data_IF_160656462542
#
_entry.id   IF_160656462542
#
_cell.length_a   1.000
_cell.length_b   1.000
_cell.length_c   1.000
_cell.angle_alpha   90.00
_cell.angle_beta   90.00
_cell.angle_gamma   90.00
#
_symmetry.space_group_name_H-M   'P 1'
#
loop_
_entity.id
_entity.type
_entity.pdbx_description
1 polymer ?
#
# COMPACT_ATOMS: atom_id res chain seq x y z
N UNK A 1 -5.87 30.75 -21.35
CA UNK A 1 -5.32 29.70 -22.35
C UNK A 1 -4.80 28.54 -21.81
N UNK A 2 -5.26 27.84 -20.86
CA UNK A 2 -4.08 26.58 -20.19
C UNK A 2 -4.33 25.37 -21.67
N UNK A 3 -2.91 25.33 -21.23
CA UNK A 3 -2.82 24.41 -22.87
C UNK A 3 -3.50 23.17 -22.99
N UNK A 4 -4.07 22.83 -23.71
CA UNK A 4 -3.98 21.18 -23.97
C UNK A 4 -2.96 20.35 -24.42
N UNK A 5 -2.09 20.24 -24.30
CA UNK A 5 -0.87 19.47 -23.95
C UNK A 5 -0.57 19.30 -22.57
N UNK A 6 -1.26 20.48 -21.64
CA UNK A 6 -0.86 19.46 -20.08
C UNK A 6 -1.98 18.39 -19.65
N UNK A 7 -2.92 18.58 -20.11
CA UNK A 7 -4.12 17.73 -19.88
C UNK A 7 -3.96 16.21 -21.43
N UNK A 8 -3.52 16.43 -21.92
CA UNK A 8 -3.16 15.03 -22.60
C UNK A 8 -1.88 14.17 -22.18
N UNK A 9 -1.17 15.21 -21.47
CA UNK A 9 0.17 14.11 -20.64
C UNK A 9 -0.25 13.75 -19.65
N UNK A 10 -1.12 14.35 -19.05
CA UNK A 10 -1.68 13.51 -17.51
C UNK A 10 -2.95 12.59 -18.09
N UNK A 11 -3.82 12.52 -19.10
CA UNK A 11 -4.58 11.39 -19.87
C UNK A 11 -3.44 9.99 -19.60
N UNK A 12 -2.02 10.56 -20.37
CA UNK A 12 -1.63 9.30 -21.03
C UNK A 12 -0.71 8.88 -19.89
N UNK A 13 -0.36 9.53 -18.84
CA UNK A 13 0.23 9.15 -17.41
C UNK A 13 -0.43 8.24 -16.71
N UNK A 14 -1.65 8.73 -16.84
CA UNK A 14 -3.32 7.98 -16.30
C UNK A 14 -3.34 6.70 -16.53
N UNK A 15 -3.50 6.37 -17.90
CA UNK A 15 -4.03 5.50 -18.64
C UNK A 15 -2.12 4.39 -18.52
N UNK A 16 -1.30 4.55 -18.52
CA UNK A 16 -0.26 3.81 -18.23
C UNK A 16 -0.31 2.86 -16.37
N UNK A 17 -0.40 4.33 -15.71
CA UNK A 17 -0.38 3.41 -14.35
C UNK A 17 -1.29 2.56 -13.72
N UNK A 18 -2.66 3.12 -14.31
CA UNK A 18 -3.93 2.10 -14.55
C UNK A 18 -3.95 0.58 -15.13
N UNK A 19 -2.81 0.93 -16.02
CA UNK A 19 -2.54 -0.07 -17.16
C UNK A 19 -1.13 -1.36 -16.47
N UNK A 20 -0.58 -0.42 -15.62
CA UNK A 20 0.50 -1.02 -15.01
C UNK A 20 -0.13 -2.19 -13.83
N UNK A 21 -1.16 -1.82 -13.02
CA UNK A 21 -1.87 -2.34 -12.24
C UNK A 21 -2.34 -3.43 -12.77
N UNK A 22 -3.35 -3.76 -13.35
CA UNK A 22 -3.80 -4.39 -13.91
C UNK A 22 -2.87 -5.64 -14.76
N UNK A 23 -1.38 -5.46 -15.40
CA UNK A 23 -0.66 -6.24 -15.42
C UNK A 23 -0.27 -7.36 -13.87
N UNK A 24 -0.35 -6.34 -13.25
CA UNK A 24 -0.01 -6.93 -12.13
C UNK A 24 -0.89 -7.86 -11.57
N UNK A 25 -1.85 -7.51 -11.46
CA UNK A 25 -3.06 -8.43 -11.13
C UNK A 25 -2.68 -9.52 -11.49
N UNK A 26 -2.89 -9.68 -12.84
CA UNK A 26 -3.35 -10.74 -13.62
C UNK A 26 -2.10 -11.76 -13.51
N UNK A 27 -0.43 -11.06 -13.30
CA UNK A 27 0.47 -11.16 -12.59
C UNK A 27 0.91 -12.48 -11.52
N UNK A 28 0.47 -11.39 -10.80
CA UNK A 28 -0.45 -11.75 -8.86
C UNK A 28 -0.99 -13.03 -9.33
N UNK A 29 -2.73 -12.81 -10.03
CA UNK A 29 -3.52 -13.80 -9.73
C UNK A 29 -2.84 -14.86 -10.33
N UNK A 30 -1.68 -15.57 -11.16
CA UNK A 30 -1.29 -16.68 -11.42
C UNK A 30 -0.65 -17.40 -10.35
N UNK A 31 0.09 -16.35 -9.45
CA UNK A 31 0.96 -16.85 -8.23
C UNK A 31 0.01 -17.41 -7.26
N UNK A 32 -0.90 -16.88 -6.76
CA UNK A 32 -1.78 -16.80 -5.50
C UNK A 32 -2.38 -18.02 -5.23
N UNK A 33 -3.00 -18.26 -6.39
CA UNK A 33 -4.10 -19.24 -6.50
C UNK A 33 -3.78 -21.12 -5.95
N UNK A 34 -2.34 -21.13 -5.19
CA UNK A 34 -1.95 -22.40 -4.91
C UNK A 34 -2.29 -22.53 -3.39
N UNK A 35 -2.82 -21.84 -2.85
CA UNK A 35 -3.23 -21.56 -1.28
C UNK A 35 -3.85 -20.60 -0.94
N UNK A 36 -5.04 -21.17 -0.02
CA UNK A 36 -6.10 -20.12 0.21
C UNK A 36 -5.54 -19.19 1.88
N UNK A 37 -4.28 -19.32 2.18
CA UNK A 37 -3.52 -18.98 3.65
C UNK A 37 -3.15 -17.27 2.85
N UNK A 38 -3.94 -16.63 4.01
CA UNK A 38 -4.14 -15.21 3.53
C UNK A 38 -2.63 -14.55 3.49
N UNK A 39 -1.88 -14.61 4.40
CA UNK A 39 -0.55 -14.78 4.97
C UNK A 39 0.86 -14.68 3.63
N UNK A 40 0.32 -15.89 3.20
CA UNK A 40 0.90 -16.37 1.76
C UNK A 40 0.69 -15.20 0.77
N UNK A 41 -0.36 -15.16 0.12
CA UNK A 41 -0.76 -14.88 -0.48
C UNK A 41 -0.26 -13.30 -0.30
N UNK A 42 -0.47 -12.33 0.88
CA UNK A 42 -0.16 -10.93 1.03
C UNK A 42 1.82 -10.95 0.83
N UNK A 43 2.07 -12.32 1.23
CA UNK A 43 3.46 -11.87 0.76
C UNK A 43 4.08 -12.00 -0.49
N UNK A 44 3.36 -12.83 -1.38
CA UNK A 44 3.26 -12.98 -2.47
C UNK A 44 3.02 -11.65 -2.99
N UNK A 45 1.41 -10.67 -2.86
CA UNK A 45 1.77 -9.36 -3.61
C UNK A 45 2.86 -8.75 -2.95
N UNK A 46 2.52 -8.76 -1.92
CA UNK A 46 4.61 -7.54 -1.52
C UNK A 46 5.37 -7.98 -2.33
N UNK A 47 5.92 -9.01 -2.72
CA UNK A 47 7.46 -9.17 -3.00
C UNK A 47 6.35 -8.83 -4.81
N UNK A 48 5.69 -8.84 -5.44
CA UNK A 48 5.77 -8.29 -6.81
C UNK A 48 5.50 -6.87 -6.97
N UNK A 49 4.85 -6.21 -6.08
CA UNK A 49 4.54 -4.91 -6.21
C UNK A 49 6.19 -4.43 -5.98
N UNK A 50 6.30 -4.64 -5.14
CA UNK A 50 7.42 -3.86 -4.41
C UNK A 50 8.60 -3.69 -5.37
N UNK A 51 8.50 -5.56 -6.26
CA UNK A 51 9.92 -5.27 -6.97
C UNK A 51 9.71 -4.69 -8.65
N UNK A 52 8.11 -5.15 -8.94
CA UNK A 52 7.87 -4.30 -10.19
C UNK A 52 7.28 -2.54 -10.30
N UNK A 53 7.30 -2.43 -8.64
CA UNK A 53 6.72 -0.71 -8.60
C UNK A 53 8.33 0.15 -8.31
N UNK A 54 8.60 0.98 -9.09
CA UNK A 54 9.63 1.73 -8.71
C UNK A 54 9.57 2.99 -7.62
N UNK A 55 8.46 3.19 -7.36
CA UNK A 55 8.18 4.08 -6.34
C UNK A 55 7.97 3.43 -5.11
N UNK A 56 7.45 2.55 -4.85
CA UNK A 56 7.82 1.60 -3.68
C UNK A 56 9.48 0.75 -2.86
N UNK A 57 9.63 2.14 -2.38
CA UNK A 57 10.64 1.70 -1.23
C UNK A 57 10.75 0.98 -0.56
N UNK A 58 9.57 0.91 0.68
CA UNK A 58 8.95 -0.37 1.31
C UNK A 58 7.96 -0.96 0.95
N UNK A 59 7.62 -2.44 0.86
CA UNK A 59 6.30 -2.63 0.70
C UNK A 59 5.91 -3.56 1.75
N UNK A 60 4.82 -3.51 3.02
CA UNK A 60 4.60 -4.41 4.00
C UNK A 60 3.44 -4.33 4.49
N UNK A 61 2.98 -5.50 5.46
CA UNK A 61 1.69 -5.55 6.02
C UNK A 61 1.79 -5.81 7.40
N UNK A 62 1.23 -4.63 8.48
CA UNK A 62 0.78 -4.81 9.82
C UNK A 62 -0.41 -5.69 10.01
N UNK A 63 -0.45 -6.82 10.71
CA UNK A 63 -2.13 -7.34 11.38
C UNK A 63 -1.93 -6.70 12.41
N UNK A 64 -3.06 -6.53 12.91
CA UNK A 64 -3.97 -6.53 14.51
C UNK A 64 -3.65 -7.37 15.63
N UNK A 65 -3.13 -7.61 16.20
CA UNK A 65 -2.78 -8.56 17.21
C UNK A 65 -3.24 -8.00 18.50
N UNK A 66 -4.30 -8.56 19.00
CA UNK A 66 -4.45 -8.13 20.75
C UNK A 66 -4.42 -6.44 20.46
N UNK A 67 -4.87 -6.03 19.96
CA UNK A 67 -4.86 -4.45 19.94
C UNK A 67 -3.89 -3.67 19.73
N UNK A 68 -2.90 -4.30 18.27
CA UNK A 68 -1.61 -3.55 18.32
C UNK A 68 -1.07 -3.99 16.89
N UNK A 69 -0.68 -3.35 16.39
CA UNK A 69 -0.46 -3.18 14.92
C UNK A 69 1.03 -3.96 14.91
N UNK A 70 1.38 -5.43 14.49
CA UNK A 70 2.25 -5.69 14.20
C UNK A 70 2.95 -6.61 12.97
N UNK A 71 4.45 -5.92 12.62
CA UNK A 71 4.52 -6.62 11.44
C UNK A 71 4.50 -7.96 11.25
N UNK A 72 3.77 -8.46 9.61
CA UNK A 72 3.97 -9.40 9.36
C UNK A 72 4.89 -10.03 8.14
N UNK A 73 4.78 -9.40 7.26
CA UNK A 73 5.87 -9.67 6.29
C UNK A 73 6.39 -8.04 5.79
N UNK A 74 7.15 -8.17 5.22
CA UNK A 74 7.59 -6.71 3.80
C UNK A 74 8.78 -7.13 3.33
N UNK A 75 8.90 -6.00 1.74
CA UNK A 75 10.27 -6.08 1.81
C UNK A 75 10.65 -4.62 1.45
N UNK A 76 11.82 -4.34 1.72
CA UNK A 76 12.27 -3.19 1.88
C UNK A 76 13.59 -3.41 2.66
N UNK A 77 13.82 -2.06 3.00
CA UNK A 77 14.29 -2.04 4.84
C UNK A 77 14.04 -2.40 6.01
N UNK A 78 14.84 -2.38 7.02
CA UNK A 78 14.29 -2.93 8.52
C UNK A 78 13.37 -2.18 8.75
N UNK A 79 12.13 -2.94 9.61
CA UNK A 79 11.09 -1.49 9.60
C UNK A 79 10.93 -2.11 11.24
N UNK A 80 10.07 -1.01 11.67
CA UNK A 80 9.79 -1.76 13.28
C UNK A 80 8.23 -2.83 12.97
N UNK A 81 8.83 -3.18 14.12
CA UNK A 81 8.22 -4.62 14.22
C UNK A 81 6.72 -4.45 15.31
N UNK A 82 7.13 -3.87 15.40
CA UNK A 82 5.39 -2.89 16.81
C UNK A 82 5.67 -1.33 16.16
N UNK A 83 4.40 -0.94 15.46
CA UNK A 83 4.03 0.50 15.57
C UNK A 83 3.53 1.27 16.86
N UNK A 84 3.86 2.31 17.30
CA UNK A 84 3.52 2.96 18.34
C UNK A 84 2.20 3.17 18.26
N UNK A 85 0.99 2.66 19.52
CA UNK A 85 -0.31 2.62 19.44
C UNK A 85 -0.61 3.76 19.42
N UNK A 86 -1.50 3.92 18.45
CA UNK A 86 -2.66 4.68 18.04
C UNK A 86 -2.00 6.02 17.63
N UNK A 87 -0.89 6.06 16.95
CA UNK A 87 0.16 7.11 16.41
C UNK A 87 0.15 6.77 14.75
N UNK A 88 0.18 7.47 14.06
CA UNK A 88 0.77 7.60 12.62
C UNK A 88 -0.18 6.85 11.72
N UNK A 89 0.59 6.95 10.42
CA UNK A 89 -0.49 6.75 9.22
C UNK A 89 -1.46 5.45 9.46
N UNK A 90 -0.34 4.14 9.60
CA UNK A 90 -1.23 2.94 9.68
C UNK A 90 -2.68 2.97 10.72
N UNK A 91 -2.04 3.19 11.80
CA UNK A 91 -3.58 3.54 12.93
C UNK A 91 -4.29 4.54 12.42
N UNK A 92 -4.24 6.04 11.57
CA UNK A 92 -5.12 6.70 11.12
C UNK A 92 -5.71 6.21 9.89
N UNK A 93 -5.25 5.06 9.41
CA UNK A 93 -6.06 4.13 8.62
C UNK A 93 -6.91 2.78 8.81
N UNK A 94 -6.75 2.16 10.21
CA UNK A 94 -7.28 1.86 10.80
C UNK A 94 -8.31 1.58 11.42
N UNK A 95 -8.16 3.59 12.11
CA UNK A 95 -9.68 3.69 12.64
C UNK A 95 -10.31 4.48 12.06
N UNK A 96 -10.33 5.13 10.54
CA UNK A 96 -11.06 5.46 9.88
C UNK A 96 -11.74 4.23 8.78
N UNK A 97 -11.22 2.90 8.65
CA UNK A 97 -11.28 1.80 7.84
C UNK A 97 -11.49 2.31 6.38
N UNK A 98 -10.46 3.60 6.15
CA UNK A 98 -10.23 4.03 4.59
C UNK A 98 -8.59 4.25 4.57
N UNK A 99 -8.38 4.20 2.83
CA UNK A 99 -7.14 4.56 2.47
C UNK A 99 -6.86 5.96 2.90
N UNK A 100 -5.61 5.84 3.40
CA UNK A 100 -4.80 7.26 3.72
C UNK A 100 -3.18 7.60 2.98
N UNK A 101 -3.74 8.67 1.89
CA UNK A 101 -2.42 8.96 1.08
C UNK A 101 -1.88 10.31 2.11
N UNK A 102 -0.44 9.84 2.13
CA UNK A 102 0.37 10.79 3.12
C UNK A 102 1.25 11.65 1.41
N UNK A 103 1.09 12.45 1.03
CA UNK A 103 2.01 13.41 0.42
C UNK A 103 3.25 13.53 0.54
N UNK A 104 3.73 13.79 2.14
CA UNK A 104 4.36 14.31 3.01
C UNK A 104 4.90 13.75 3.85
N UNK A 105 5.28 12.70 4.81
CA UNK A 105 4.99 12.07 5.91
C UNK A 105 5.89 12.77 7.31
N UNK A 106 6.61 14.15 7.07
CA UNK A 106 7.27 14.78 7.70
C UNK A 106 6.35 15.83 8.03
N UNK A 107 4.97 15.92 7.31
CA UNK A 107 3.66 16.90 7.57
C UNK A 107 2.72 16.21 7.90
N UNK A 108 2.53 14.61 8.56
CA UNK A 108 1.68 14.08 9.12
C UNK A 108 1.64 14.47 10.65
N UNK A 109 0.69 14.84 11.23
CA UNK A 109 0.47 14.64 12.50
C UNK A 109 1.12 13.17 13.45
N UNK A 110 1.94 12.97 14.15
CA UNK A 110 2.68 11.76 14.96
C UNK A 110 3.18 10.97 14.00
N UNK A 111 3.39 11.15 13.17
CA UNK A 111 4.56 10.59 12.25
C UNK A 111 5.48 10.11 12.78
N UNK A 112 5.91 8.69 12.63
CA UNK A 112 7.20 8.71 13.64
C UNK A 112 7.76 7.77 12.66
N UNK A 113 8.83 7.97 11.86
CA UNK A 113 9.80 7.43 10.78
C UNK A 113 10.37 6.12 11.39
N UNK A 114 9.76 4.85 10.58
CA UNK A 114 10.75 3.72 11.27
C UNK A 114 11.87 3.53 9.95
N UNK A 115 12.02 4.34 8.94
CA UNK A 115 12.75 4.53 8.43
C UNK A 115 12.97 6.48 7.76
N UNK A 116 14.23 6.92 7.77
CA UNK A 116 14.50 8.27 7.39
C UNK A 116 14.24 8.41 6.07
N UNK A 117 14.16 7.92 5.18
CA UNK A 117 14.16 7.97 3.79
C UNK A 117 12.96 8.20 3.25
N UNK A 118 12.05 7.42 3.79
CA UNK A 118 10.42 7.31 3.59
C UNK A 118 9.52 9.01 3.53
N UNK A 119 9.63 9.46 2.40
CA UNK A 119 8.81 11.12 1.90
C UNK A 119 7.16 10.80 2.19
N UNK A 120 6.94 10.00 1.34
CA UNK A 120 5.21 9.45 1.60
C UNK A 120 4.56 8.45 1.09
N UNK A 121 3.93 8.21 1.94
CA UNK A 121 3.67 6.65 2.22
C UNK A 121 1.61 6.99 2.09
N UNK A 122 1.13 5.96 1.43
CA UNK A 122 -0.38 5.04 1.07
C UNK A 122 -0.65 3.89 1.87
N UNK A 123 -1.54 3.92 2.57
CA UNK A 123 -1.61 2.47 3.76
C UNK A 123 -3.45 2.46 3.83
N UNK A 124 -3.39 1.46 3.31
CA UNK A 124 -4.87 0.63 2.90
C UNK A 124 -5.29 -0.57 3.73
N UNK A 125 -6.07 -0.11 4.55
CA UNK A 125 -7.01 -1.26 5.60
C UNK A 125 -7.55 -2.43 5.12
N UNK A 126 -7.20 -3.16 5.25
CA UNK A 126 -7.60 -4.68 5.11
C UNK A 126 -8.78 -5.81 5.87
N UNK A 127 -9.56 -5.75 5.11
CA UNK A 127 -11.12 -6.81 5.80
C UNK A 127 -10.67 -8.39 5.61
N UNK A 128 -11.24 -8.66 6.78
CA UNK A 128 -11.40 -10.22 6.11
C UNK A 128 -13.23 -10.51 5.30
N UNK A 129 -13.30 -11.43 5.56
CA UNK A 129 -14.34 -11.81 4.39
C UNK A 129 -16.11 -11.48 5.02
N UNK A 130 -15.90 -11.12 6.68
CA UNK A 130 -16.73 -11.14 7.47
C UNK A 130 -16.98 -9.04 7.85
N UNK A 131 -15.90 -8.80 6.87
CA UNK A 131 -15.73 -7.07 6.74
C UNK A 131 -15.10 -6.41 7.84
N UNK A 132 -14.32 -7.19 8.86
CA UNK A 132 -13.97 -6.64 9.87
C UNK A 132 -12.33 -6.47 9.46
N UNK A 133 -11.90 -5.48 10.02
CA UNK A 133 -10.64 -4.99 9.81
C UNK A 133 -9.53 -5.95 10.69
N UNK A 134 -8.26 -6.14 10.04
CA UNK A 134 -8.00 -7.21 10.68
C UNK A 134 -6.28 -7.01 10.30
N UNK A 135 -5.86 -6.19 8.97
CA UNK A 135 -4.29 -5.98 8.80
C UNK A 135 -4.27 -4.54 8.36
N UNK A 136 -3.49 -3.76 7.91
CA UNK A 136 -3.10 -2.48 6.73
C UNK A 136 -1.93 -3.12 5.58
N UNK A 137 -2.04 -3.03 4.44
CA UNK A 137 -1.11 -2.67 3.56
C UNK A 137 -0.56 -1.18 3.80
N UNK A 138 0.57 -1.41 3.76
CA UNK A 138 1.75 0.25 4.07
C UNK A 138 3.16 0.15 3.02
N UNK A 139 3.00 0.92 2.14
CA UNK A 139 3.70 1.10 1.15
C UNK A 139 4.30 2.90 1.46
N UNK A 140 5.42 2.75 1.46
CA UNK A 140 6.47 3.96 1.87
C UNK A 140 7.18 4.49 0.09
N UNK A 141 7.32 5.56 -0.07
CA UNK A 141 8.17 6.08 -0.86
C UNK A 141 9.31 6.85 -0.48
N UNK A 142 10.75 6.97 -1.06
CA UNK A 142 11.79 7.56 -1.16
C UNK A 142 11.27 9.21 -1.58
N UNK A 143 10.17 9.38 -2.26
CA UNK A 143 9.60 10.56 -2.67
C UNK A 143 8.86 11.19 -2.48
N UNK A 144 8.35 12.31 -2.34
CA UNK A 144 7.35 13.29 -2.19
C UNK A 144 6.33 12.77 -3.28
N UNK A 145 5.30 12.76 -2.80
CA UNK A 145 3.91 12.93 -3.40
C UNK A 145 4.00 11.97 -4.39
N UNK A 146 4.28 10.58 -3.94
CA UNK A 146 4.55 9.20 -4.70
C UNK A 146 2.86 8.33 -5.13
N UNK A 147 2.33 9.21 -4.44
CA UNK A 147 0.81 8.17 -4.47
C UNK A 147 0.04 9.01 -5.05
N UNK A 148 -0.86 8.61 -5.24
CA UNK A 148 -2.34 9.30 -5.84
C UNK A 148 -3.63 7.87 -5.81
N UNK A 149 -4.62 8.60 -6.23
CA UNK A 149 -5.92 8.09 -6.32
C UNK A 149 -5.78 6.49 -7.43
N UNK A 150 -5.04 6.61 -8.08
CA UNK A 150 -4.59 5.31 -9.10
C UNK A 150 -4.08 4.29 -8.78
N UNK A 151 -3.05 5.03 -7.74
CA UNK A 151 -2.29 4.06 -6.82
C UNK A 151 -3.43 3.30 -5.53
N UNK A 152 -4.54 3.93 -4.64
CA UNK A 152 -5.46 3.26 -4.02
C UNK A 152 -6.20 2.45 -4.91
N UNK A 153 -6.52 2.70 -6.45
CA UNK A 153 -7.73 1.82 -7.01
C UNK A 153 -6.76 0.73 -7.32
N UNK A 154 -5.70 0.53 -7.94
CA UNK A 154 -4.84 -0.20 -8.23
C UNK A 154 -4.17 -1.23 -7.35
N UNK A 155 -3.96 -0.84 -5.48
CA UNK A 155 -3.67 -1.54 -4.88
C UNK A 155 -4.96 -2.45 -4.14
N UNK A 156 -6.07 -1.45 -4.29
CA UNK A 156 -7.43 -2.52 -4.05
C UNK A 156 -7.78 -3.21 -4.78
N UNK A 157 -7.21 -3.37 -6.39
CA UNK A 157 -7.67 -4.10 -6.91
C UNK A 157 -7.04 -5.38 -6.72
N UNK A 158 -5.70 -5.37 -6.38
CA UNK A 158 -4.20 -6.46 -6.36
C UNK A 158 -4.97 -6.90 -4.74
N UNK A 159 -5.57 -6.44 -3.98
CA UNK A 159 -5.88 -6.95 -2.77
C UNK A 159 -7.40 -7.50 -2.55
N UNK A 160 -8.07 -7.61 -3.77
CA UNK A 160 -9.23 -8.44 -3.94
C UNK A 160 -8.75 -9.91 -4.22
N UNK A 161 -7.38 -10.45 -4.47
CA UNK A 161 -7.40 -11.52 -5.12
C UNK A 161 -6.74 -12.58 -3.50
N UNK A 162 -7.18 -11.21 -2.56
CA UNK A 162 -7.02 -12.35 -1.00
C UNK A 162 -7.91 -13.37 -0.72
N UNK A 163 -9.22 -13.52 -1.65
CA UNK A 163 -10.56 -14.26 -1.59
C UNK A 163 -11.26 -14.80 -2.60
N UNK A 164 -10.31 -14.58 -3.86
CA UNK A 164 -10.53 -15.21 -5.36
C UNK A 164 -10.49 -16.72 -5.37
#
# INVERSE_FOLDING_TARGET
METFGENIGNLINMSSKLEKYDRLYEQIKAYVGSTDDIWARLATMEAVLHHKMQAFFWTGVYALVEDELIVRSYQGPVACQKLRHHTGVCWAAMKSGETVIVPDVESFPGHIACNSLSKSEIVIPIRNREGHLFACLDVDSDRLNAFDREDEEGLKKVLSLLYD
#
